data_IF_462602782034
#
_entry.id   IF_462602782034
#
_cell.length_a   1.000
_cell.length_b   1.000
_cell.length_c   1.000
_cell.angle_alpha   90.00
_cell.angle_beta   90.00
_cell.angle_gamma   90.00
#
_symmetry.space_group_name_H-M   'P 1'
#
loop_
_entity.id
_entity.type
_entity.pdbx_description
1 polymer ?
#
# COMPACT_ATOMS: atom_id res chain seq x y z
N UNK A 1 -6.86 -11.20 -23.52
CA UNK A 1 -5.44 -10.36 -23.09
C UNK A 1 -5.88 -9.14 -23.06
N UNK A 2 -5.68 -7.73 -21.75
CA UNK A 2 -5.82 -6.39 -22.31
C UNK A 2 -4.74 -5.80 -23.25
N UNK A 3 -4.89 -5.37 -24.24
CA UNK A 3 -4.26 -4.53 -24.87
C UNK A 3 -3.53 -3.29 -24.06
N UNK A 4 -2.09 -3.36 -23.53
CA UNK A 4 -1.75 -2.41 -22.73
C UNK A 4 -1.85 -0.97 -23.75
N UNK A 5 -1.87 -0.35 -23.24
CA UNK A 5 -2.53 1.15 -24.13
C UNK A 5 -1.26 2.50 -23.36
N UNK A 6 -0.44 2.89 -24.25
CA UNK A 6 0.62 3.39 -23.45
C UNK A 6 -0.52 5.44 -24.06
N UNK A 7 -0.40 5.96 -23.13
CA UNK A 7 -0.98 7.03 -23.20
C UNK A 7 -0.17 8.34 -22.57
N UNK A 8 0.45 8.96 -23.47
CA UNK A 8 1.25 10.26 -23.28
C UNK A 8 0.36 10.97 -21.69
N UNK A 9 1.01 11.26 -21.27
CA UNK A 9 0.59 12.10 -19.56
C UNK A 9 1.09 13.60 -20.12
N UNK A 10 0.20 14.33 -20.57
CA UNK A 10 -0.18 15.69 -20.56
C UNK A 10 0.47 16.22 -19.33
N UNK A 11 1.31 17.22 -19.31
CA UNK A 11 1.88 17.95 -17.99
C UNK A 11 2.27 19.22 -18.42
N UNK A 12 1.04 20.12 -17.40
CA UNK A 12 2.06 21.58 -17.84
C UNK A 12 3.48 22.12 -17.51
N UNK A 13 3.19 23.38 -17.63
CA UNK A 13 4.81 24.08 -17.63
C UNK A 13 5.59 23.78 -16.26
N UNK A 14 4.40 24.22 -15.34
CA UNK A 14 4.71 23.98 -13.92
C UNK A 14 5.24 22.52 -13.46
N UNK A 15 4.16 21.61 -13.94
CA UNK A 15 4.32 19.82 -13.61
C UNK A 15 5.77 19.28 -13.80
N UNK A 16 6.19 20.04 -15.18
CA UNK A 16 7.09 19.70 -15.95
C UNK A 16 8.46 20.09 -15.14
N UNK A 17 8.39 21.28 -14.76
CA UNK A 17 9.68 22.26 -14.11
C UNK A 17 9.73 21.47 -12.65
N UNK A 18 8.71 21.24 -12.01
CA UNK A 18 8.76 20.32 -10.98
C UNK A 18 9.26 18.96 -10.85
N UNK A 19 8.96 18.43 -11.93
CA UNK A 19 9.98 17.07 -12.40
C UNK A 19 10.88 16.96 -12.59
N UNK A 20 11.46 18.29 -12.87
CA UNK A 20 12.94 18.45 -13.35
C UNK A 20 13.78 18.78 -12.20
N UNK A 21 13.43 19.51 -11.38
CA UNK A 21 13.56 20.11 -10.41
C UNK A 21 14.14 18.80 -9.51
N UNK A 22 12.89 17.92 -9.26
CA UNK A 22 13.03 16.56 -8.86
C UNK A 22 14.16 15.90 -8.78
N UNK A 23 14.49 15.86 -10.17
CA UNK A 23 15.08 14.61 -10.85
C UNK A 23 16.28 15.46 -10.81
N UNK A 24 16.92 16.95 -10.81
CA UNK A 24 18.09 16.90 -10.74
C UNK A 24 18.75 16.78 -9.23
N UNK A 25 18.00 17.12 -8.23
CA UNK A 25 17.88 17.03 -7.08
C UNK A 25 18.64 15.62 -6.74
N UNK A 26 17.94 14.81 -7.12
CA UNK A 26 18.15 13.78 -6.95
C UNK A 26 19.03 12.95 -7.53
N UNK A 27 19.11 13.31 -8.53
CA UNK A 27 20.65 12.60 -9.48
C UNK A 27 22.17 13.65 -8.94
N UNK A 28 22.06 14.68 -8.41
CA UNK A 28 23.09 15.34 -7.79
C UNK A 28 23.40 14.57 -6.06
N UNK A 29 22.23 14.38 -5.62
CA UNK A 29 22.33 14.20 -4.30
C UNK A 29 22.17 12.31 -3.65
N UNK A 30 21.71 11.78 -4.67
CA UNK A 30 22.04 10.05 -5.10
C UNK A 30 21.59 9.80 -3.53
N UNK A 31 20.94 10.29 -2.60
CA UNK A 31 20.50 9.90 -1.05
C UNK A 31 20.08 8.50 -0.71
N UNK A 32 20.87 7.76 0.21
CA UNK A 32 20.46 6.99 0.71
C UNK A 32 18.79 6.31 0.83
N UNK A 33 18.54 5.31 0.85
CA UNK A 33 16.86 5.28 1.30
C UNK A 33 16.63 5.68 2.92
N UNK A 34 17.93 5.59 3.85
CA UNK A 34 17.96 6.04 5.42
C UNK A 34 18.49 7.20 5.41
N UNK A 35 18.61 8.50 4.00
CA UNK A 35 18.48 9.69 4.45
C UNK A 35 17.19 9.94 3.77
N UNK A 36 16.74 9.74 3.30
CA UNK A 36 15.42 9.64 2.55
C UNK A 36 14.08 9.99 3.42
N UNK A 37 14.14 8.85 4.39
CA UNK A 37 12.99 8.19 5.77
C UNK A 37 13.91 9.65 6.92
N UNK A 38 14.67 9.64 6.76
CA UNK A 38 15.49 10.60 8.00
C UNK A 38 14.94 12.37 7.78
N UNK A 39 14.57 12.41 6.33
CA UNK A 39 14.16 13.83 5.79
C UNK A 39 12.79 13.90 5.43
N UNK A 40 12.05 12.73 5.65
CA UNK A 40 11.00 12.47 5.75
C UNK A 40 10.32 11.88 4.06
N UNK A 41 11.17 12.39 3.14
CA UNK A 41 10.67 12.28 1.22
C UNK A 41 10.30 10.99 1.31
N UNK A 42 10.64 10.01 2.37
CA UNK A 42 9.77 9.18 2.48
C UNK A 42 9.12 8.41 3.46
N UNK A 43 7.55 7.91 3.69
CA UNK A 43 7.77 7.21 5.77
C UNK A 43 8.12 6.24 5.95
N UNK A 44 7.76 5.14 4.64
CA UNK A 44 8.78 3.92 4.79
C UNK A 44 9.31 3.20 3.97
N UNK A 45 10.33 2.09 4.44
CA UNK A 45 10.70 1.56 3.79
C UNK A 45 11.02 -0.17 3.86
N UNK A 46 9.75 -1.07 2.63
CA UNK A 46 10.32 -2.07 2.87
C UNK A 46 10.73 -2.65 1.78
N UNK A 47 11.46 -3.87 2.21
CA UNK A 47 11.75 -5.20 0.69
C UNK A 47 10.54 -5.21 -0.25
N UNK A 48 10.92 -5.32 -1.52
CA UNK A 48 9.72 -5.49 -2.55
C UNK A 48 9.33 -7.12 -2.01
N UNK A 49 9.85 -7.82 -1.51
CA UNK A 49 9.23 -9.40 -1.12
C UNK A 49 8.37 -8.93 -0.08
N UNK A 50 7.97 -8.57 1.02
CA UNK A 50 7.60 -7.94 1.90
C UNK A 50 6.40 -7.40 1.58
N UNK A 51 6.52 -6.48 0.66
CA UNK A 51 5.68 -5.84 -0.01
C UNK A 51 4.60 -6.65 -0.98
N UNK A 52 5.32 -7.39 -1.39
CA UNK A 52 4.24 -8.37 -2.39
C UNK A 52 3.31 -9.91 -1.55
N UNK A 53 4.47 -10.06 -0.43
CA UNK A 53 3.45 -10.63 0.85
C UNK A 53 2.35 -10.58 1.47
N UNK A 54 2.58 -8.82 1.66
CA UNK A 54 1.66 -8.29 2.23
C UNK A 54 0.10 -7.91 1.41
N UNK A 55 0.74 -7.97 0.10
CA UNK A 55 -0.48 -7.63 -0.81
C UNK A 55 -1.49 -9.16 -1.66
N UNK A 56 -0.50 -9.93 -1.49
CA UNK A 56 -1.05 -11.42 -1.07
C UNK A 56 -1.57 -11.64 -0.43
N UNK A 57 -1.69 -11.05 0.98
CA UNK A 57 -2.45 -11.32 2.23
C UNK A 57 -3.58 -10.36 2.41
N UNK A 58 -3.28 -9.15 1.53
CA UNK A 58 -4.45 -8.02 1.77
C UNK A 58 -5.64 -8.79 0.20
N UNK A 59 -5.03 -8.94 -0.29
CA UNK A 59 -6.13 -9.58 -1.52
C UNK A 59 -6.76 -10.60 -1.09
N UNK A 60 -6.40 -11.60 -0.10
CA UNK A 60 -6.91 -12.76 0.27
C UNK A 60 -8.27 -11.85 1.45
N UNK A 61 -7.86 -11.44 2.22
CA UNK A 61 -8.35 -10.75 3.25
C UNK A 61 -9.84 -9.92 2.37
N UNK A 62 -9.54 -9.25 1.55
CA UNK A 62 -10.35 -8.51 0.84
C UNK A 62 -11.40 -9.37 -0.12
N UNK A 63 -10.85 -10.77 -0.66
CA UNK A 63 -11.87 -11.68 -1.51
C UNK A 63 -12.79 -12.08 -0.02
N UNK A 64 -12.24 -12.54 0.82
CA UNK A 64 -13.36 -13.13 1.63
C UNK A 64 -14.17 -11.53 2.08
N UNK A 65 -13.77 -10.20 2.42
CA UNK A 65 -14.72 -9.76 2.58
C UNK A 65 -16.07 -9.66 1.57
N UNK A 66 -15.40 -9.46 0.71
CA UNK A 66 -16.35 -9.23 -1.09
C UNK A 66 -17.41 -10.62 -0.79
N UNK A 67 -16.86 -12.15 -0.71
CA UNK A 67 -17.39 -13.36 -0.27
C UNK A 67 -18.61 -12.58 0.29
N UNK A 68 -18.49 -12.24 2.02
CA UNK A 68 -19.35 -11.97 2.83
C UNK A 68 -20.19 -11.09 2.43
N UNK A 69 -20.54 -10.20 1.19
CA UNK A 69 -21.31 -9.22 0.56
C UNK A 69 -20.89 -7.68 1.88
N UNK A 70 -19.93 -7.86 2.23
CA UNK A 70 -19.27 -6.59 3.47
C UNK A 70 -18.67 -5.60 2.82
N UNK A 71 -19.85 -4.50 2.88
CA UNK A 71 -18.73 -2.86 2.02
C UNK A 71 -18.26 -2.75 3.48
N UNK A 72 -17.17 -1.45 3.08
CA UNK A 72 -15.88 -1.08 3.26
C UNK A 72 -16.22 -0.54 4.65
N UNK A 73 -17.73 0.37 4.62
CA UNK A 73 -18.08 1.17 6.04
C UNK A 73 -18.52 -0.30 6.90
N UNK A 74 -18.99 -1.20 6.66
CA UNK A 74 -19.09 -2.03 7.64
C UNK A 74 -18.54 -3.18 7.73
N UNK A 75 -17.25 -3.15 7.35
CA UNK A 75 -15.69 -3.45 8.03
C UNK A 75 -15.15 -2.44 9.06
N UNK A 76 -15.13 -1.26 8.41
CA UNK A 76 -14.31 -0.18 9.28
C UNK A 76 -15.48 0.08 10.70
N UNK A 77 -16.84 -0.12 10.85
CA UNK A 77 -17.77 -0.14 12.19
C UNK A 77 -16.82 -1.27 12.69
N UNK A 78 -17.00 -2.51 12.21
CA UNK A 78 -16.60 -3.63 13.48
C UNK A 78 -14.99 -4.15 13.70
N UNK A 79 -14.22 -3.12 12.82
CA UNK A 79 -12.70 -2.65 13.10
C UNK A 79 -12.12 -1.79 13.81
N UNK A 80 -13.22 -0.93 13.98
CA UNK A 80 -13.01 0.25 14.60
C UNK A 80 -11.71 1.28 13.71
N UNK A 81 -11.97 1.51 12.62
CA UNK A 81 -10.84 2.26 11.61
C UNK A 81 -12.22 3.07 10.57
N UNK A 82 -11.28 3.67 10.13
CA UNK A 82 -12.45 5.10 9.27
C UNK A 82 -12.41 4.09 8.09
N UNK A 83 -13.78 4.33 7.30
CA UNK A 83 -13.71 3.99 5.91
C UNK A 83 -13.05 4.03 4.91
N UNK A 84 -11.98 5.11 5.35
CA UNK A 84 -10.88 5.01 3.88
C UNK A 84 -9.48 4.78 4.52
N UNK A 85 -9.47 4.42 5.92
CA UNK A 85 -8.19 3.60 6.45
C UNK A 85 -8.67 1.46 5.66
N UNK A 86 -9.43 1.61 6.13
CA UNK A 86 -10.13 0.04 5.22
C UNK A 86 -9.72 -0.29 3.76
N UNK A 87 -10.27 1.17 3.06
CA UNK A 87 -9.76 1.57 1.55
C UNK A 87 -8.25 2.08 1.00
N UNK A 88 -7.92 2.09 1.71
CA UNK A 88 -5.82 1.72 1.73
C UNK A 88 -5.54 1.04 2.05
N UNK A 89 -5.81 0.75 3.12
CA UNK A 89 -4.97 -1.25 3.69
C UNK A 89 -5.57 -2.08 2.42
N UNK A 90 -6.57 -2.01 2.01
CA UNK A 90 -6.83 -3.27 0.88
C UNK A 90 -6.33 -3.02 -0.52
N UNK A 91 -6.00 -1.73 -1.05
CA UNK A 91 -5.42 -1.50 -1.83
C UNK A 91 -3.62 -1.44 -1.85
N UNK A 92 -3.21 -1.79 -0.53
CA UNK A 92 -1.77 -1.58 -0.43
C UNK A 92 -1.12 0.06 -0.24
N UNK A 93 -1.87 0.45 -0.10
CA UNK A 93 -1.33 2.39 0.38
C UNK A 93 -1.01 2.04 1.77
N UNK A 94 -0.85 1.17 3.01
CA UNK A 94 -0.06 1.51 4.12
C UNK A 94 1.13 0.05 3.79
N UNK A 95 2.36 0.69 3.49
CA UNK A 95 3.34 -0.76 3.16
C UNK A 95 3.64 -1.17 4.50
N UNK A 96 3.32 -1.13 5.96
CA UNK A 96 3.72 -1.72 6.51
C UNK A 96 2.34 -1.55 8.06
N UNK A 97 1.09 -2.21 7.67
CA UNK A 97 0.14 -2.05 8.43
C UNK A 97 0.86 -3.06 9.80
N UNK A 98 0.44 -2.68 11.40
CA UNK A 98 0.36 -3.56 11.77
C UNK A 98 -0.17 -4.72 12.15
N UNK A 99 0.14 -5.76 13.16
CA UNK A 99 -0.37 -7.22 13.12
C UNK A 99 -1.58 -6.76 13.44
N UNK A 100 -1.68 -5.91 14.14
CA UNK A 100 -2.89 -5.89 15.47
C UNK A 100 -4.38 -5.24 14.56
N UNK A 101 -3.68 -4.61 13.43
CA UNK A 101 -4.64 -3.46 12.06
C UNK A 101 -5.44 -4.91 11.31
N UNK A 102 -4.19 -5.84 11.21
CA UNK A 102 -4.65 -6.89 10.43
C UNK A 102 -5.23 -7.73 10.65
N UNK A 103 -5.39 -8.02 12.56
CA UNK A 103 -5.92 -9.17 12.97
C UNK A 103 -7.62 -8.84 13.14
N UNK A 104 -7.48 -7.30 13.48
CA UNK A 104 -8.55 -6.72 14.09
C UNK A 104 -9.51 -6.69 12.25
N UNK A 105 -9.33 -6.44 11.15
CA UNK A 105 -9.94 -7.06 9.96
C UNK A 105 -9.94 -7.78 9.60
N UNK A 106 -9.09 -9.00 9.92
CA UNK A 106 -9.43 -10.49 9.63
C UNK A 106 -10.41 -10.40 10.42
N UNK A 107 -11.28 -10.40 11.96
CA UNK A 107 -11.85 -10.85 12.57
C UNK A 107 -13.21 -10.30 12.40
N UNK A 108 -13.31 -8.89 11.71
CA UNK A 108 -13.91 -7.92 11.54
C UNK A 108 -14.85 -8.90 9.76
N UNK A 109 -13.96 -9.17 9.29
CA UNK A 109 -14.32 -10.08 7.81
C UNK A 109 -14.21 -11.57 8.07
N UNK A 110 -14.06 -12.11 9.63
CA UNK A 110 -14.61 -13.79 9.83
C UNK A 110 -13.61 -14.93 9.04
N UNK A 111 -12.52 -13.73 9.26
CA UNK A 111 -11.09 -14.77 8.51
C UNK A 111 -9.56 -14.53 10.03
N UNK A 112 -9.04 -15.57 9.43
CA UNK A 112 -7.78 -15.95 10.51
C UNK A 112 -6.44 -15.61 10.00
N UNK A 113 -5.87 -15.45 10.46
CA UNK A 113 -4.40 -15.17 9.92
C UNK A 113 -3.38 -16.24 10.57
N UNK A 114 -2.69 -16.69 9.85
CA UNK A 114 -1.82 -17.67 9.47
C UNK A 114 -0.37 -17.45 9.62
N UNK A 115 0.72 -17.83 10.43
CA UNK A 115 2.17 -18.06 9.69
C UNK A 115 2.48 -18.49 9.71
N UNK A 116 3.57 -18.66 8.43
CA UNK A 116 4.65 -20.14 7.72
C UNK A 116 5.75 -19.64 7.77
N UNK A 117 7.22 -20.07 7.81
CA UNK A 117 7.96 -19.75 7.74
C UNK A 117 8.55 -20.67 6.47
N UNK A 118 9.65 -20.00 5.81
CA UNK A 118 10.18 -20.43 4.31
C UNK A 118 11.54 -20.26 4.05
N UNK A 119 12.30 -20.93 4.14
CA UNK A 119 14.01 -20.86 3.81
C UNK A 119 14.00 -20.16 2.30
N UNK A 120 15.09 -19.25 2.75
CA UNK A 120 14.80 -18.22 1.39
C UNK A 120 15.98 -18.41 0.51
#
# INVERSE_FOLDING_TARGET
MAKRVHRKIERTVEQQQKLREIREKFQRERPSLMKLQQSGDISEVVTQGEYVDLLVMLAALKKHREAKGLSLAGVAERCGMDRSAVSRLENGVYLNPTLDTLYRYAAAVGAEIAFTVRAS
#
